data_IF_249060288971
#
_entry.id   IF_249060288971
#
_cell.length_a   1.000
_cell.length_b   1.000
_cell.length_c   1.000
_cell.angle_alpha   90.00
_cell.angle_beta   90.00
_cell.angle_gamma   90.00
#
_symmetry.space_group_name_H-M   'P 1'
#
loop_
_entity.id
_entity.type
_entity.pdbx_description
1 polymer ?
#
# COMPACT_ATOMS: atom_id res chain seq x y z
N UNK A 1 33.90 -28.50 12.54
CA UNK A 1 34.09 -26.68 12.64
C UNK A 1 32.37 -26.00 12.30
N UNK A 2 31.77 -25.78 13.32
CA UNK A 2 30.81 -25.33 13.12
C UNK A 2 30.37 -24.34 12.30
N UNK A 3 29.80 -23.57 11.68
CA UNK A 3 29.94 -22.55 10.76
C UNK A 3 28.47 -21.82 11.16
N UNK A 4 28.26 -20.74 12.27
CA UNK A 4 27.75 -20.61 13.36
C UNK A 4 26.85 -19.17 11.84
N UNK A 5 25.42 -19.26 11.35
CA UNK A 5 24.83 -18.40 10.76
C UNK A 5 23.88 -17.88 11.69
N UNK A 6 23.85 -16.23 11.47
CA UNK A 6 23.74 -15.07 11.97
C UNK A 6 22.50 -14.53 11.00
N UNK A 7 21.24 -14.30 11.81
CA UNK A 7 20.46 -13.72 10.57
C UNK A 7 19.76 -12.22 11.63
N UNK A 8 19.44 -11.38 10.95
CA UNK A 8 18.51 -10.12 11.23
C UNK A 8 17.95 -9.81 10.61
N UNK A 9 16.79 -9.66 11.74
CA UNK A 9 15.09 -9.58 10.95
C UNK A 9 14.96 -7.91 11.82
N UNK A 10 14.79 -7.31 11.13
CA UNK A 10 13.72 -5.96 11.49
C UNK A 10 12.72 -5.43 10.52
N UNK A 11 11.95 -5.62 11.73
CA UNK A 11 10.23 -5.16 11.19
C UNK A 11 10.19 -3.63 11.34
N UNK A 12 10.09 -2.71 10.30
CA UNK A 12 9.46 -1.42 11.23
C UNK A 12 8.33 -0.86 11.07
N UNK A 13 7.20 -0.57 11.79
CA UNK A 13 6.28 0.52 11.44
C UNK A 13 6.35 1.95 11.17
N UNK A 14 5.75 2.47 10.14
CA UNK A 14 6.57 3.91 10.23
C UNK A 14 5.19 4.39 10.13
N UNK A 15 5.53 5.91 10.49
CA UNK A 15 4.52 6.79 10.79
C UNK A 15 3.82 7.33 9.36
N UNK A 16 2.35 7.99 9.56
CA UNK A 16 1.57 8.30 8.19
C UNK A 16 2.84 9.35 7.31
N UNK A 17 2.54 9.37 6.33
CA UNK A 17 3.24 10.28 5.62
C UNK A 17 2.28 11.25 5.01
N UNK A 18 0.74 11.70 5.37
CA UNK A 18 -0.14 12.58 4.86
C UNK A 18 0.86 14.17 5.38
N UNK A 19 0.00 15.09 4.41
CA UNK A 19 0.83 16.43 4.76
C UNK A 19 -0.13 17.47 5.84
N UNK A 20 0.97 17.93 6.65
CA UNK A 20 0.34 17.97 7.96
C UNK A 20 -0.94 19.00 7.30
N UNK A 21 -0.76 19.64 6.41
CA UNK A 21 -2.28 20.69 6.34
C UNK A 21 -3.97 19.97 5.90
N UNK A 22 -3.71 18.73 6.01
CA UNK A 22 -4.85 18.36 5.94
C UNK A 22 -5.25 17.25 7.09
N UNK A 23 -4.47 17.54 8.18
CA UNK A 23 -4.91 16.93 9.31
C UNK A 23 -5.74 18.18 10.32
N UNK A 24 -5.79 19.02 9.93
CA UNK A 24 -5.81 20.07 11.11
C UNK A 24 -5.56 20.41 12.33
N UNK A 25 -4.08 19.90 12.19
CA UNK A 25 -3.58 19.86 13.65
C UNK A 25 -2.98 21.48 13.76
N UNK A 26 -2.95 21.54 14.88
CA UNK A 26 -3.11 22.71 15.81
C UNK A 26 -1.61 22.53 16.99
N UNK A 27 -0.84 23.68 17.36
CA UNK A 27 0.08 23.92 18.55
C UNK A 27 0.62 22.59 18.09
N UNK A 28 0.73 21.96 19.51
CA UNK A 28 2.11 20.74 19.45
C UNK A 28 1.88 19.53 18.57
N UNK A 29 0.42 19.47 17.79
CA UNK A 29 0.21 18.29 16.59
C UNK A 29 1.03 18.62 15.82
N UNK A 30 0.63 19.85 15.10
CA UNK A 30 1.89 20.76 14.26
C UNK A 30 2.96 20.16 14.05
N UNK A 31 3.38 20.36 15.41
CA UNK A 31 5.02 20.39 15.85
C UNK A 31 5.48 18.52 15.37
N UNK A 32 4.89 18.03 16.10
CA UNK A 32 4.50 16.48 15.83
C UNK A 32 4.98 16.09 14.32
N UNK A 33 3.37 16.74 13.31
CA UNK A 33 3.66 16.21 12.63
C UNK A 33 4.48 16.90 11.42
N UNK A 34 5.17 17.90 11.63
CA UNK A 34 6.32 18.18 10.90
C UNK A 34 7.85 17.18 11.22
N UNK A 35 7.79 16.79 12.62
CA UNK A 35 9.21 15.82 13.42
C UNK A 35 9.00 14.69 12.51
N UNK A 36 7.36 13.90 12.16
CA UNK A 36 7.57 13.11 11.74
C UNK A 36 7.62 13.01 9.54
N UNK A 37 7.05 14.37 9.13
CA UNK A 37 7.12 14.58 8.06
C UNK A 37 9.11 14.81 7.45
N UNK A 38 9.51 15.25 8.52
CA UNK A 38 11.00 15.33 8.09
C UNK A 38 11.68 14.25 8.36
N UNK A 39 11.61 13.11 8.94
CA UNK A 39 12.12 11.83 8.82
C UNK A 39 11.67 10.94 7.91
N UNK A 40 10.43 11.16 7.02
CA UNK A 40 10.22 10.51 6.22
C UNK A 40 10.26 11.15 4.91
N UNK A 41 10.59 12.51 4.92
CA UNK A 41 11.36 12.90 3.78
C UNK A 41 12.94 12.80 3.69
N UNK A 42 12.95 12.92 4.92
CA UNK A 42 14.81 12.59 4.99
C UNK A 42 15.22 10.95 3.95
N UNK A 43 14.03 9.98 4.45
CA UNK A 43 13.91 8.73 4.03
C UNK A 43 13.63 9.00 2.25
N UNK A 44 12.89 9.22 1.86
CA UNK A 44 12.24 9.74 0.35
C UNK A 44 14.04 10.18 -0.25
N UNK A 45 14.57 11.04 0.63
CA UNK A 45 15.64 11.39 -0.26
C UNK A 45 16.80 10.77 -0.45
N UNK A 46 17.21 9.67 0.68
CA UNK A 46 17.59 8.96 0.56
C UNK A 46 17.88 7.54 -0.64
N UNK A 47 16.39 7.42 -0.70
CA UNK A 47 16.21 6.30 -1.87
C UNK A 47 15.96 7.04 -3.28
N UNK A 48 15.80 8.77 -3.32
CA UNK A 48 16.34 9.49 -4.76
C UNK A 48 17.59 9.22 -4.85
N UNK A 49 18.50 9.73 -3.71
CA UNK A 49 19.98 9.63 -3.87
C UNK A 49 20.45 8.11 -4.90
N UNK A 50 20.02 7.26 -3.99
CA UNK A 50 20.08 5.64 -4.51
C UNK A 50 19.87 4.93 -5.45
N UNK A 51 18.47 6.07 -5.88
CA UNK A 51 18.19 5.11 -7.55
C UNK A 51 18.42 6.26 -8.52
N UNK A 52 19.36 7.51 -8.80
CA UNK A 52 19.33 8.40 -9.31
C UNK A 52 20.69 8.42 -9.91
N UNK A 53 21.34 7.70 -9.33
CA UNK A 53 23.32 7.04 -9.75
C UNK A 53 24.15 8.21 -9.71
N UNK A 54 23.43 9.73 -9.08
CA UNK A 54 24.52 10.66 -9.28
C UNK A 54 24.67 11.66 -8.13
N UNK A 55 24.78 10.87 -7.32
CA UNK A 55 25.46 11.92 -6.06
C UNK A 55 25.95 10.77 -5.16
N UNK A 56 27.32 11.13 -5.06
CA UNK A 56 28.68 10.76 -4.24
C UNK A 56 28.01 10.31 -2.92
N UNK A 57 27.35 10.82 -2.33
CA UNK A 57 27.27 10.61 -1.05
C UNK A 57 25.59 10.73 -0.43
N UNK A 58 25.76 9.63 -0.10
CA UNK A 58 23.94 9.21 0.13
C UNK A 58 23.48 10.14 1.70
N UNK A 59 22.43 10.70 2.22
CA UNK A 59 22.52 11.74 3.31
C UNK A 59 21.76 10.67 4.34
N UNK A 60 22.30 9.69 4.73
CA UNK A 60 21.67 8.62 5.96
C UNK A 60 21.52 9.23 6.90
N UNK A 61 21.85 10.47 7.08
CA UNK A 61 22.90 11.03 8.31
C UNK A 61 21.72 12.36 8.46
N UNK A 62 20.61 12.57 7.81
CA UNK A 62 19.59 14.20 7.98
C UNK A 62 18.55 13.32 8.61
N UNK A 63 18.10 12.43 9.02
CA UNK A 63 17.58 11.18 10.75
C UNK A 63 18.15 10.15 10.70
N UNK A 64 17.76 9.76 12.28
CA UNK A 64 17.73 8.87 13.27
C UNK A 64 17.37 7.70 12.56
N UNK A 65 15.98 7.88 12.06
CA UNK A 65 15.67 6.48 11.30
C UNK A 65 16.47 6.07 10.06
N UNK A 66 16.91 6.78 8.81
CA UNK A 66 17.58 6.44 7.58
C UNK A 66 19.11 5.83 7.95
N UNK A 67 19.35 6.31 9.51
CA UNK A 67 20.38 5.89 9.58
C UNK A 67 20.65 4.40 10.29
N UNK A 68 19.53 3.94 10.85
CA UNK A 68 18.97 2.81 11.66
C UNK A 68 18.64 1.55 10.47
N UNK A 69 18.06 2.51 9.50
CA UNK A 69 17.63 1.79 7.97
C UNK A 69 19.07 1.56 6.77
N UNK A 70 19.65 1.71 7.29
CA UNK A 70 21.20 2.22 6.37
C UNK A 70 21.47 0.51 5.58
N UNK A 71 21.32 -0.31 6.63
CA UNK A 71 21.48 -1.66 6.11
C UNK A 71 20.37 -2.18 4.99
N UNK A 72 19.38 -1.87 4.97
CA UNK A 72 17.90 -2.29 4.32
C UNK A 72 18.09 -1.44 2.97
N UNK A 73 18.80 -0.08 2.78
CA UNK A 73 18.45 0.79 2.16
C UNK A 73 19.96 0.74 1.47
N UNK A 74 20.17 -0.15 0.52
CA UNK A 74 21.18 -0.03 0.04
C UNK A 74 22.42 -0.64 0.54
N UNK A 75 22.23 -1.14 1.77
CA UNK A 75 23.28 -1.92 2.41
C UNK A 75 23.10 -3.76 2.05
N UNK A 76 23.56 -4.56 3.11
CA UNK A 76 23.71 -5.86 2.92
C UNK A 76 22.07 -6.56 3.22
N UNK A 77 21.21 -6.24 3.11
CA UNK A 77 19.91 -6.72 3.51
C UNK A 77 18.84 -6.78 2.09
N UNK A 78 18.42 -8.21 2.62
CA UNK A 78 17.14 -8.35 1.87
C UNK A 78 16.05 -7.28 2.84
N UNK A 79 14.91 -6.53 1.79
CA UNK A 79 14.18 -5.52 2.10
C UNK A 79 12.88 -5.47 1.36
N UNK A 80 12.20 -5.90 2.11
CA UNK A 80 10.88 -5.55 1.60
C UNK A 80 9.83 -4.38 1.90
N UNK A 81 9.20 -3.60 1.12
CA UNK A 81 8.40 -2.32 1.82
C UNK A 81 6.93 -2.93 1.36
N UNK A 82 5.90 -2.41 2.20
CA UNK A 82 4.63 -2.69 1.96
C UNK A 82 4.30 -1.25 2.01
N UNK A 83 3.45 -0.96 0.93
CA UNK A 83 2.93 0.02 1.06
C UNK A 83 1.40 0.31 1.03
N UNK A 84 1.21 0.83 2.16
CA UNK A 84 -0.29 0.91 2.35
C UNK A 84 -0.93 2.29 1.74
N UNK A 85 -2.02 1.86 0.87
CA UNK A 85 -2.62 3.19 0.14
C UNK A 85 -4.44 2.60 0.54
N UNK A 86 -5.01 4.13 0.63
CA UNK A 86 -6.10 4.14 0.66
C UNK A 86 -6.87 4.26 -0.78
N UNK A 87 -7.87 3.46 -0.99
CA UNK A 87 -9.21 3.19 -1.77
C UNK A 87 -9.69 4.65 -2.55
N UNK A 88 -9.95 5.59 -0.90
CA UNK A 88 -11.22 6.78 -1.35
C UNK A 88 -9.91 7.86 -2.71
N UNK A 89 -10.73 8.37 -3.43
CA UNK A 89 -10.78 9.52 -4.28
C UNK A 89 -9.94 10.56 -3.15
N UNK A 90 -10.65 10.62 -2.40
CA UNK A 90 -9.99 12.34 -1.53
C UNK A 90 -8.63 11.53 -1.23
N UNK A 91 -7.99 10.39 -1.02
CA UNK A 91 -6.69 10.46 -0.86
C UNK A 91 -6.09 9.60 -2.14
N UNK A 92 -6.32 10.06 -3.28
CA UNK A 92 -5.74 9.88 -4.62
C UNK A 92 -4.64 10.30 -4.27
N UNK A 93 -4.60 11.75 -4.38
CA UNK A 93 -2.96 12.20 -4.30
C UNK A 93 -1.86 11.70 -3.08
N UNK A 94 -1.99 11.45 -1.77
CA UNK A 94 -1.15 10.83 -1.02
C UNK A 94 -1.19 9.17 -1.43
N UNK A 95 -2.24 8.49 -2.22
CA UNK A 95 -1.70 7.20 -2.94
C UNK A 95 -0.94 6.76 -3.70
N UNK A 96 -1.16 7.90 -4.41
CA UNK A 96 -0.21 8.20 -5.68
C UNK A 96 1.52 8.26 -5.25
N UNK A 97 1.71 9.22 -4.14
CA UNK A 97 2.77 9.67 -3.75
C UNK A 97 3.44 8.09 -2.97
N UNK A 98 2.58 7.53 -2.47
CA UNK A 98 2.92 6.36 -1.98
C UNK A 98 3.44 5.57 -2.78
N UNK A 99 2.61 4.81 -4.18
CA UNK A 99 2.99 4.18 -4.89
C UNK A 99 4.24 4.85 -5.89
N UNK A 100 4.39 5.71 -6.16
CA UNK A 100 5.59 6.70 -6.42
C UNK A 100 7.09 6.37 -5.78
N UNK A 101 6.88 6.22 -4.59
CA UNK A 101 7.68 6.19 -3.71
C UNK A 101 8.48 4.53 -3.65
N UNK A 102 7.30 3.36 -3.71
CA UNK A 102 7.75 2.42 -3.80
C UNK A 102 7.92 2.00 -4.94
N UNK A 103 7.78 2.28 -6.05
CA UNK A 103 8.27 2.36 -7.17
C UNK A 103 9.79 2.66 -7.56
N UNK A 104 10.31 4.04 -6.61
CA UNK A 104 11.54 4.11 -6.43
C UNK A 104 11.99 3.49 -5.69
N UNK A 105 11.88 3.04 -4.97
CA UNK A 105 12.64 1.71 -3.43
C UNK A 105 12.72 0.73 -3.69
N UNK A 106 11.78 -0.22 -5.34
CA UNK A 106 12.13 -1.15 -5.58
C UNK A 106 13.39 -1.23 -6.49
N UNK A 107 13.73 -0.21 -6.95
CA UNK A 107 14.99 -0.20 -7.94
C UNK A 107 16.49 0.23 -7.08
N UNK A 108 15.73 0.44 -5.32
CA UNK A 108 17.21 -0.12 -5.07
C UNK A 108 18.53 -0.92 -5.14
N UNK A 109 19.35 -1.68 -5.57
CA UNK A 109 20.24 -2.58 -5.35
C UNK A 109 20.48 -2.63 -4.17
N UNK A 110 20.64 -3.62 -3.89
CA UNK A 110 21.23 -4.12 -2.32
C UNK A 110 21.79 -5.25 -3.06
N UNK A 111 23.09 -5.33 -2.87
CA UNK A 111 24.13 -7.03 -3.02
C UNK A 111 23.89 -7.39 -1.65
N UNK A 112 23.48 -8.93 -1.60
CA UNK A 112 23.00 -9.42 -0.28
C UNK A 112 24.64 -10.11 -0.50
N UNK A 113 24.27 -9.90 1.04
CA UNK A 113 26.28 -10.47 1.68
C UNK A 113 25.16 -11.33 3.01
N UNK A 114 25.85 -12.59 2.90
CA UNK A 114 25.66 -13.55 3.96
C UNK A 114 26.57 -12.98 5.24
N UNK A 115 26.00 -12.87 6.63
CA UNK A 115 26.47 -13.10 8.04
C UNK A 115 27.07 -13.98 8.40
N UNK A 116 28.19 -14.53 7.90
CA UNK A 116 28.75 -15.87 8.06
C UNK A 116 30.02 -15.09 8.83
N UNK A 117 29.93 -14.71 10.43
CA UNK A 117 30.50 -15.03 11.90
C UNK A 117 31.37 -16.37 11.58
N UNK A 118 32.49 -16.41 10.43
CA UNK A 118 33.48 -16.92 10.57
C UNK A 118 34.74 -16.97 11.91
N UNK A 119 34.97 -17.42 12.63
CA UNK A 119 36.14 -17.27 13.50
C UNK A 119 37.01 -17.82 12.64
N UNK A 120 38.46 -17.02 12.50
CA UNK A 120 39.05 -17.36 11.31
C UNK A 120 39.27 -19.30 11.44
N UNK A 121 39.47 -20.02 10.26
CA UNK A 121 40.40 -20.53 9.70
C UNK A 121 39.73 -20.49 7.91
N UNK A 122 40.78 -19.31 7.28
CA UNK A 122 41.11 -19.59 5.51
C UNK A 122 40.07 -20.03 4.35
N UNK A 123 39.83 -19.44 3.77
CA UNK A 123 39.52 -19.68 2.37
C UNK A 123 38.04 -19.88 1.56
N UNK A 124 38.33 -18.97 0.53
CA UNK A 124 37.74 -19.73 -0.83
C UNK A 124 35.90 -19.77 -1.26
N UNK A 125 35.42 -18.55 -2.01
CA UNK A 125 34.73 -18.20 -2.93
C UNK A 125 33.40 -18.96 -3.01
N UNK A 126 32.23 -17.86 -3.45
CA UNK A 126 31.27 -17.93 -4.95
C UNK A 126 29.93 -18.97 -4.77
N UNK A 127 29.19 -19.07 -3.78
CA UNK A 127 27.71 -20.09 -4.17
C UNK A 127 27.29 -20.47 -4.87
N UNK A 128 27.30 -19.90 -6.12
CA UNK A 128 25.89 -20.23 -7.19
C UNK A 128 26.51 -21.27 -8.49
N UNK A 129 27.99 -21.39 -8.35
CA UNK A 129 28.51 -22.60 -9.17
C UNK A 129 28.44 -23.76 -8.63
N UNK A 130 28.45 -23.87 -6.87
CA UNK A 130 28.93 -24.91 -6.31
C UNK A 130 27.64 -25.37 -5.98
N UNK A 131 26.42 -25.42 -5.90
CA UNK A 131 25.23 -26.08 -5.62
C UNK A 131 25.42 -27.57 -6.75
N UNK A 132 25.41 -26.91 -8.11
CA UNK A 132 25.47 -28.61 -9.15
C UNK A 132 26.65 -29.19 -8.81
N UNK A 133 27.62 -28.50 -8.67
CA UNK A 133 28.86 -29.79 -8.44
C UNK A 133 29.10 -30.58 -7.21
N UNK A 134 28.14 -29.78 -6.06
CA UNK A 134 28.14 -30.59 -4.82
C UNK A 134 26.85 -31.67 -4.66
N UNK A 135 25.65 -31.80 -5.32
CA UNK A 135 24.56 -32.65 -6.18
C UNK A 135 24.94 -33.72 -7.11
N UNK A 136 26.30 -33.72 -7.69
CA UNK A 136 26.72 -34.11 -8.83
C UNK A 136 27.71 -35.01 -8.02
N UNK A 137 28.85 -34.58 -6.94
CA UNK A 137 29.40 -35.24 -6.53
C UNK A 137 28.71 -35.95 -5.63
N UNK A 138 27.51 -35.97 -4.58
CA UNK A 138 26.72 -36.82 -3.97
C UNK A 138 26.35 -37.77 -4.52
N UNK A 139 25.56 -37.42 -5.83
CA UNK A 139 25.12 -38.63 -6.56
C UNK A 139 26.30 -39.69 -7.02
N UNK A 140 27.38 -39.34 -7.05
CA UNK A 140 28.21 -40.03 -6.91
C UNK A 140 28.78 -40.97 -6.47
N UNK A 141 28.53 -40.62 -5.15
CA UNK A 141 28.86 -41.46 -4.03
C UNK A 141 27.89 -42.45 -2.80
N UNK A 142 26.81 -41.41 -3.23
CA UNK A 142 25.68 -42.17 -2.33
C UNK A 142 24.43 -42.40 -3.50
N UNK A 143 23.29 -43.43 -2.81
CA UNK A 143 22.40 -44.17 -3.53
C UNK A 143 21.84 -42.54 -3.87
N UNK A 144 21.01 -43.12 -4.94
CA UNK A 144 19.56 -41.55 -4.99
C UNK A 144 18.81 -41.49 -4.09
N UNK A 145 18.30 -42.20 -3.62
CA UNK A 145 17.19 -42.14 -2.51
C UNK A 145 17.73 -41.35 -1.53
N UNK A 146 19.20 -42.22 -0.96
CA UNK A 146 20.03 -40.99 0.08
C UNK A 146 19.99 -39.56 -0.16
N UNK A 147 20.55 -39.13 -1.83
CA UNK A 147 20.56 -37.82 -1.99
C UNK A 147 19.52 -37.19 -1.73
N UNK A 148 18.27 -37.62 -2.37
CA UNK A 148 17.24 -36.91 -2.67
C UNK A 148 16.36 -36.59 -0.75
N UNK A 149 16.70 -37.48 0.09
CA UNK A 149 16.20 -37.49 1.73
C UNK A 149 17.15 -36.38 2.32
N UNK A 150 18.25 -35.99 1.62
CA UNK A 150 19.68 -35.57 2.38
C UNK A 150 18.97 -33.72 1.35
N UNK A 151 18.63 -33.56 0.33
CA UNK A 151 18.11 -32.74 -0.18
C UNK A 151 16.65 -32.23 0.51
N UNK A 152 15.93 -32.90 1.01
CA UNK A 152 14.47 -32.92 1.83
C UNK A 152 15.22 -32.60 3.03
N UNK A 153 16.13 -33.16 3.71
CA UNK A 153 16.10 -32.91 4.93
C UNK A 153 17.28 -31.18 4.94
N UNK A 154 17.99 -30.87 3.92
CA UNK A 154 18.22 -29.13 3.40
C UNK A 154 17.54 -28.23 3.69
N UNK A 155 16.23 -28.57 2.46
CA UNK A 155 15.36 -27.63 2.87
C UNK A 155 14.47 -27.50 4.32
N UNK A 156 14.53 -28.66 4.46
CA UNK A 156 13.46 -28.75 6.01
C UNK A 156 14.38 -27.71 7.12
N UNK A 157 15.44 -27.91 7.45
CA UNK A 157 16.57 -27.23 7.57
C UNK A 157 17.18 -25.98 7.85
N UNK A 158 16.60 -25.36 6.69
CA UNK A 158 16.66 -24.19 5.97
C UNK A 158 18.11 -24.32 4.92
N UNK A 159 18.67 -24.93 5.12
CA UNK A 159 20.76 -25.10 4.71
C UNK A 159 20.33 -25.17 3.43
N UNK A 160 19.22 -25.45 2.59
CA UNK A 160 18.99 -25.25 1.02
C UNK A 160 17.66 -24.03 0.91
N UNK A 161 17.35 -22.94 0.72
CA UNK A 161 16.47 -22.00 0.69
C UNK A 161 16.07 -22.63 -0.87
N UNK A 162 14.47 -22.96 -1.35
CA UNK A 162 13.88 -23.39 -2.01
C UNK A 162 13.14 -21.93 -2.28
N UNK A 163 13.40 -20.88 -2.77
CA UNK A 163 11.99 -19.92 -3.45
C UNK A 163 11.05 -21.05 -4.04
N UNK A 164 10.32 -20.27 -3.35
CA UNK A 164 8.61 -20.96 -4.78
C UNK A 164 9.38 -20.87 -6.17
N UNK A 165 9.14 -22.45 -6.92
CA UNK A 165 9.73 -21.70 -8.53
C UNK A 165 9.04 -20.13 -9.19
N UNK A 166 9.99 -20.36 -9.91
CA UNK A 166 9.43 -18.89 -10.32
C UNK A 166 8.38 -18.63 -11.28
N UNK A 167 7.92 -20.09 -11.36
CA UNK A 167 6.25 -20.25 -11.94
C UNK A 167 5.18 -20.72 -11.03
N UNK A 168 5.46 -20.91 -9.77
CA UNK A 168 4.58 -20.92 -8.57
C UNK A 168 5.13 -19.67 -8.08
N UNK A 169 5.62 -18.59 -7.93
CA UNK A 169 4.95 -16.91 -7.43
C UNK A 169 4.52 -16.11 -8.66
N UNK A 170 4.84 -16.80 -9.57
CA UNK A 170 3.81 -16.09 -11.16
C UNK A 170 2.22 -16.47 -10.92
N UNK A 171 2.45 -17.55 -11.05
CA UNK A 171 0.75 -18.00 -10.44
C UNK A 171 -0.09 -18.02 -9.67
N UNK A 172 0.72 -17.30 -8.24
CA UNK A 172 0.35 -16.77 -7.31
C UNK A 172 0.04 -15.60 -7.09
N UNK A 173 0.88 -14.95 -7.92
CA UNK A 173 0.52 -13.58 -8.28
C UNK A 173 -0.15 -13.22 -9.60
N UNK A 174 -0.86 -14.02 -10.60
CA UNK A 174 -1.46 -14.09 -11.18
C UNK A 174 -3.02 -14.61 -11.15
N UNK A 175 -2.96 -15.38 -9.75
CA UNK A 175 -4.11 -15.66 -9.48
C UNK A 175 -4.93 -14.63 -8.46
N UNK A 176 -3.98 -13.69 -7.70
CA UNK A 176 -4.38 -12.60 -6.60
C UNK A 176 -4.57 -11.40 -7.67
N UNK A 177 -3.79 -11.19 -8.82
CA UNK A 177 -3.87 -9.92 -9.34
C UNK A 177 -5.46 -10.18 -10.37
N UNK A 178 -5.80 -10.90 -11.08
CA UNK A 178 -6.81 -11.92 -11.12
C UNK A 178 -8.54 -11.68 -10.30
N UNK A 179 -8.36 -11.98 -9.10
CA UNK A 179 -8.98 -11.67 -7.71
C UNK A 179 -9.30 -10.16 -8.25
N UNK A 180 -8.48 -9.59 -7.95
CA UNK A 180 -8.29 -8.24 -7.73
C UNK A 180 -8.84 -7.41 -8.87
N UNK A 181 -9.06 -7.91 -9.96
CA UNK A 181 -9.28 -7.28 -11.27
C UNK A 181 -11.10 -7.29 -11.41
N UNK A 182 -11.06 -8.33 -10.88
CA UNK A 182 -12.34 -9.20 -10.96
C UNK A 182 -13.34 -8.32 -9.92
N UNK A 183 -12.72 -8.53 -8.84
CA UNK A 183 -13.30 -7.75 -7.71
C UNK A 183 -13.66 -6.21 -8.56
N UNK A 184 -12.70 -5.47 -8.82
CA UNK A 184 -12.43 -3.86 -9.04
C UNK A 184 -13.80 -3.93 -9.83
N UNK A 185 -13.51 -4.96 -10.98
CA UNK A 185 -14.78 -4.83 -12.16
C UNK A 185 -16.04 -4.35 -11.94
N UNK A 186 -16.61 -5.66 -11.01
CA UNK A 186 -17.77 -5.72 -10.34
C UNK A 186 -18.06 -5.17 -9.45
N UNK A 187 -17.35 -3.88 -8.69
CA UNK A 187 -17.63 -2.63 -7.89
C UNK A 187 -17.92 -1.47 -9.15
N UNK A 188 -16.86 -1.44 -10.30
CA UNK A 188 -17.45 -0.78 -11.63
C UNK A 188 -18.69 -0.73 -11.82
N UNK A 189 -19.03 -1.99 -12.09
CA UNK A 189 -20.50 -2.45 -12.61
C UNK A 189 -21.73 -1.47 -11.90
N UNK A 190 -21.29 -1.79 -10.54
CA UNK A 190 -22.41 -1.53 -9.66
C UNK A 190 -22.88 0.19 -9.59
N UNK A 191 -21.50 0.54 -9.26
CA UNK A 191 -21.36 2.19 -9.22
C UNK A 191 -21.88 2.81 -10.29
N UNK A 192 -21.47 2.32 -12.14
CA UNK A 192 -22.66 2.62 -13.24
C UNK A 192 -24.25 2.47 -12.34
N UNK A 193 -24.40 1.17 -12.52
CA UNK A 193 -25.91 0.84 -12.06
C UNK A 193 -26.25 1.90 -11.41
N UNK A 194 -25.73 2.36 -10.27
CA UNK A 194 -26.37 3.64 -9.29
C UNK A 194 -26.13 4.79 -9.87
N UNK A 195 -25.51 5.25 -10.70
CA UNK A 195 -25.28 6.34 -11.44
C UNK A 195 -26.66 6.70 -12.15
N UNK A 196 -26.52 5.06 -13.20
CA UNK A 196 -27.74 5.62 -14.24
C UNK A 196 -29.17 5.44 -13.26
N UNK A 197 -29.57 4.56 -11.95
CA UNK A 197 -30.32 5.03 -11.76
C UNK A 197 -31.11 6.66 -10.80
N UNK A 198 -29.57 6.66 -10.20
CA UNK A 198 -29.36 8.71 -10.23
C UNK A 198 -29.77 9.37 -11.15
N UNK A 199 -29.42 8.86 -12.46
CA UNK A 199 -29.73 9.79 -13.29
C UNK A 199 -31.55 9.95 -13.69
N UNK A 200 -32.14 8.45 -13.73
CA UNK A 200 -33.10 8.38 -13.90
C UNK A 200 -34.44 9.33 -13.14
N UNK A 201 -34.00 9.11 -11.91
CA UNK A 201 -34.71 9.80 -10.69
C UNK A 201 -34.54 11.14 -10.65
N UNK A 202 -33.26 11.94 -11.02
CA UNK A 202 -32.74 13.52 -11.45
C UNK A 202 -34.28 14.13 -12.60
N UNK A 203 -34.22 13.44 -13.51
CA UNK A 203 -35.02 13.39 -14.40
C UNK A 203 -36.54 13.16 -14.28
N UNK A 204 -37.34 12.23 -13.49
CA UNK A 204 -38.49 12.49 -12.83
C UNK A 204 -38.94 13.46 -12.00
N UNK A 205 -38.00 13.93 -11.12
CA UNK A 205 -38.09 14.74 -10.69
C UNK A 205 -38.04 16.21 -11.03
N UNK A 206 -37.07 16.20 -12.16
CA UNK A 206 -37.30 17.48 -12.48
C UNK A 206 -38.96 17.64 -13.53
N UNK A 207 -39.33 16.47 -14.29
CA UNK A 207 -40.43 16.23 -14.91
C UNK A 207 -41.60 16.84 -14.00
N UNK A 208 -41.52 15.93 -12.60
CA UNK A 208 -42.49 16.50 -11.81
C UNK A 208 -42.77 18.52 -11.14
N UNK A 209 -41.36 18.25 -10.96
CA UNK A 209 -40.93 19.91 -11.15
C UNK A 209 -41.70 21.00 -12.11
N UNK A 210 -41.56 20.43 -13.39
CA UNK A 210 -42.22 21.06 -14.51
C UNK A 210 -43.70 21.37 -14.35
N UNK A 211 -44.67 19.58 -14.10
CA UNK A 211 -45.84 19.66 -14.06
C UNK A 211 -46.42 20.69 -12.90
N UNK A 212 -45.52 20.65 -11.43
CA UNK A 212 -46.14 21.80 -10.61
C UNK A 212 -46.13 22.68 -11.07
N UNK A 213 -45.15 23.38 -11.95
CA UNK A 213 -44.77 24.77 -11.95
C UNK A 213 -46.04 25.38 -13.24
N UNK A 214 -46.66 24.55 -13.50
CA UNK A 214 -47.76 24.00 -14.95
C UNK A 214 -48.55 24.14 -14.18
N UNK A 215 -49.05 24.08 -12.71
CA UNK A 215 -50.74 24.14 -12.38
C UNK A 215 -50.93 25.57 -12.32
N UNK A 216 -51.95 26.17 -12.71
CA UNK A 216 -52.16 27.09 -12.73
C UNK A 216 -52.26 28.33 -11.57
N UNK A 217 -51.47 29.14 -11.01
CA UNK A 217 -51.67 30.16 -9.91
C UNK A 217 -53.21 30.58 -9.72
N UNK A 218 -54.07 29.57 -9.02
CA UNK A 218 -55.50 29.99 -9.09
C UNK A 218 -55.78 30.86 -8.06
N UNK A 219 -55.36 32.12 -8.89
CA UNK A 219 -55.99 33.03 -8.22
C UNK A 219 -57.36 33.19 -7.86
N UNK A 220 -58.43 32.22 -8.45
CA UNK A 220 -59.25 31.81 -7.73
C UNK A 220 -59.46 31.32 -6.03
N UNK A 221 -58.31 31.01 -5.41
CA UNK A 221 -58.51 30.97 -3.93
C UNK A 221 -58.31 32.21 -3.15
N UNK A 222 -57.62 33.32 -3.77
CA UNK A 222 -58.01 34.57 -3.04
C UNK A 222 -59.21 35.44 -2.58
N UNK A 223 -59.70 34.66 -3.55
CA UNK A 223 -61.90 35.45 -3.32
C UNK A 223 -62.41 34.28 -1.90
N UNK A 224 -61.46 32.98 -1.69
CA UNK A 224 -62.61 32.42 -0.66
C UNK A 224 -61.72 32.74 1.12
N UNK A 225 -60.47 33.04 0.66
CA UNK A 225 -59.53 32.88 1.98
C UNK A 225 -60.22 34.39 3.17
N UNK A 226 -61.08 35.27 2.46
CA UNK A 226 -61.54 36.17 3.71
C UNK A 226 -62.89 35.74 4.68
N UNK A 227 -63.58 34.65 3.94
CA UNK A 227 -64.87 34.30 4.41
C UNK A 227 -64.67 32.79 5.24
N UNK A 228 -63.29 32.49 5.06
CA UNK A 228 -62.96 31.40 5.55
C UNK A 228 -62.54 32.50 7.29
N UNK A 229 -61.53 33.26 7.37
CA UNK A 229 -60.88 33.79 8.48
C UNK A 229 -61.69 34.91 9.19
N UNK A 230 -62.54 35.34 8.41
CA UNK A 230 -64.02 36.41 8.69
C UNK A 230 -64.79 35.06 9.88
N UNK A 231 -65.17 33.99 9.30
CA UNK A 231 -66.04 32.61 9.96
C UNK A 231 -65.18 32.51 11.31
N UNK A 232 -64.06 32.46 11.31
CA UNK A 232 -62.65 31.98 12.68
C UNK A 232 -63.28 33.39 13.72
N UNK A 233 -62.48 34.68 12.92
CA UNK A 233 -63.06 35.97 14.25
C UNK A 233 -64.24 35.71 14.40
N UNK A 234 -65.23 35.72 14.16
CA UNK A 234 -66.28 35.21 14.26
C UNK A 234 -67.11 34.80 15.28
N UNK A 235 -65.95 33.74 15.58
CA UNK A 235 -66.41 32.67 17.04
C UNK A 235 -65.77 33.51 18.15
N UNK A 236 -64.65 34.37 17.91
CA UNK A 236 -63.99 34.63 19.24
C UNK A 236 -64.25 36.00 19.53
N UNK A 237 -65.46 36.51 18.78
CA UNK A 237 -66.08 38.15 19.89
C UNK A 237 -67.26 37.72 20.40
N UNK A 238 -67.34 36.20 21.08
CA UNK A 238 -68.51 35.74 21.89
C UNK A 238 -68.19 35.07 23.29
N UNK A 239 -66.98 35.50 23.42
CA UNK A 239 -66.24 35.17 24.75
C UNK A 239 -65.67 36.57 25.64
#
# INVERSE_FOLDING_TARGET
MNRMRTGKLILVDLAGSEKAEKTGAEGRMLDEAKTINKSLSALGNVINALTTGKVNHIPYRDSKLTRLMQDALGGSSRTALLCCCSPSYLNASESLSTLRFGTRTKLIKTPPRAHSHTTQITHCQTQSSSRDSILEKLRKSLKPEDVNLLEELFVLEGILFDPPSMEELESAYEDVVSKTIFSLQETIHELNDAVEELYTKINMLEAELDAAKRLPNDDAIAGKFPTFLAKILSVFHLF
#
